data_IF_319580280651
#
_entry.id   IF_319580280651
#
_cell.length_a   1.000
_cell.length_b   1.000
_cell.length_c   1.000
_cell.angle_alpha   90.00
_cell.angle_beta   90.00
_cell.angle_gamma   90.00
#
_symmetry.space_group_name_H-M   'P 1'
#
loop_
_entity.id
_entity.type
_entity.pdbx_description
1 polymer ?
#
# COMPACT_ATOMS: atom_id res chain seq x y z
N UNK A 1 4.35 -4.61 -2.66
CA UNK A 1 3.49 -3.68 -3.11
C UNK A 1 1.95 -4.21 -3.49
N UNK A 2 0.56 -3.73 -3.85
CA UNK A 2 -0.79 -4.26 -4.23
C UNK A 2 -1.39 -3.54 -5.00
N UNK A 3 -1.43 -3.96 -6.23
CA UNK A 3 -2.47 -3.18 -7.51
C UNK A 3 -3.66 -2.81 -6.62
N UNK A 4 -4.13 -1.72 -6.76
CA UNK A 4 -6.07 -1.19 -6.46
C UNK A 4 -6.74 -1.59 -7.27
N UNK A 5 -8.34 -1.67 -7.28
CA UNK A 5 -9.21 -0.74 -8.12
C UNK A 5 -8.60 0.89 -7.75
N UNK A 6 -8.42 1.40 -9.07
CA UNK A 6 -8.08 3.05 -9.60
C UNK A 6 -9.20 3.59 -8.94
N UNK A 7 -7.84 4.25 -8.09
CA UNK A 7 -9.08 5.36 -7.42
C UNK A 7 -8.83 7.08 -7.83
N UNK A 8 -10.09 7.62 -7.83
CA UNK A 8 -9.86 9.79 -8.21
C UNK A 8 -9.00 10.09 -7.02
N UNK A 9 -8.36 11.24 -6.88
CA UNK A 9 -7.40 11.61 -5.68
C UNK A 9 -7.40 13.43 -6.67
N UNK A 10 -8.29 14.26 -5.87
CA UNK A 10 -8.52 15.27 -6.49
C UNK A 10 -7.20 16.22 -5.21
N UNK A 11 -5.71 16.66 -5.59
CA UNK A 11 -5.01 17.54 -5.08
C UNK A 11 -4.49 18.74 -5.89
N UNK A 12 -4.59 19.91 -5.27
CA UNK A 12 -3.87 20.99 -5.99
C UNK A 12 -4.56 21.25 -7.32
N UNK A 13 -5.89 21.43 -7.20
CA UNK A 13 -6.19 21.73 -8.80
C UNK A 13 -6.10 20.72 -9.89
N UNK A 14 -5.87 19.61 -9.39
CA UNK A 14 -5.19 18.40 -10.46
C UNK A 14 -5.79 17.25 -9.94
N UNK A 15 -6.68 16.48 -10.91
CA UNK A 15 -7.21 15.05 -10.83
C UNK A 15 -6.13 14.29 -11.22
N UNK A 16 -5.76 13.78 -10.31
CA UNK A 16 -4.52 12.10 -10.10
C UNK A 16 -5.70 11.10 -10.02
N UNK A 17 -5.01 9.94 -10.55
CA UNK A 17 -5.34 8.58 -10.43
C UNK A 17 -4.40 7.59 -9.47
N UNK A 18 -4.77 7.27 -8.42
CA UNK A 18 -3.92 5.90 -7.96
C UNK A 18 -4.28 4.30 -7.92
N UNK A 19 -3.18 3.87 -8.41
CA UNK A 19 -3.27 2.17 -9.03
C UNK A 19 -2.68 1.15 -7.90
N UNK A 20 -1.45 1.98 -7.38
CA UNK A 20 -0.62 1.36 -6.39
C UNK A 20 -1.05 1.16 -4.60
N UNK A 21 -1.29 0.35 -3.83
CA UNK A 21 -0.43 0.67 -2.36
C UNK A 21 0.66 0.04 -2.26
N UNK A 22 1.28 1.01 -1.92
CA UNK A 22 3.00 0.55 -1.39
C UNK A 22 3.37 1.15 0.52
N UNK A 23 3.29 0.07 1.14
CA UNK A 23 3.78 0.14 2.28
C UNK A 23 4.82 -0.58 3.34
N UNK A 24 5.04 -0.15 4.35
CA UNK A 24 5.73 -0.80 5.26
C UNK A 24 6.02 -0.56 6.73
N UNK A 25 6.05 -1.74 6.98
CA UNK A 25 5.75 -1.35 8.89
C UNK A 25 7.33 -0.58 9.64
N UNK A 26 6.59 0.52 10.20
CA UNK A 26 7.63 1.07 10.89
C UNK A 26 8.40 1.38 12.22
N UNK A 27 7.70 0.99 13.22
CA UNK A 27 7.13 0.12 14.22
C UNK A 27 6.67 -0.75 15.23
N UNK A 28 7.11 -2.13 15.55
CA UNK A 28 6.24 -3.06 16.40
C UNK A 28 6.66 -3.07 17.87
N UNK A 29 5.83 -3.53 18.77
CA UNK A 29 6.06 -3.51 19.90
C UNK A 29 6.15 -4.99 20.45
N UNK A 30 6.31 -5.88 19.40
CA UNK A 30 6.03 -7.54 19.72
C UNK A 30 5.05 -7.65 21.03
N UNK A 31 3.98 -6.93 20.96
CA UNK A 31 2.70 -7.36 21.88
C UNK A 31 1.19 -6.63 21.95
N UNK A 32 1.42 -5.72 21.61
CA UNK A 32 0.01 -4.58 21.62
C UNK A 32 0.07 -3.75 20.06
N UNK A 33 0.60 -3.54 19.61
CA UNK A 33 0.73 -2.31 18.17
C UNK A 33 2.06 -2.50 17.58
N UNK A 34 1.32 -2.12 16.17
CA UNK A 34 2.25 -2.01 14.82
C UNK A 34 1.92 -0.73 13.94
N UNK A 35 3.13 0.23 13.47
CA UNK A 35 2.43 1.12 12.76
C UNK A 35 3.01 1.23 11.31
N UNK A 36 2.45 1.15 10.76
CA UNK A 36 2.61 1.31 9.01
C UNK A 36 2.28 2.63 8.32
N UNK A 37 3.54 2.85 7.60
CA UNK A 37 3.63 3.88 6.87
C UNK A 37 3.10 3.34 5.34
N UNK A 38 1.90 3.90 4.77
CA UNK A 38 1.54 3.58 3.62
C UNK A 38 1.86 4.82 1.93
N UNK A 39 1.99 4.39 0.63
CA UNK A 39 1.76 5.03 -0.09
C UNK A 39 0.97 5.01 -1.19
N UNK A 40 0.18 6.05 -2.05
CA UNK A 40 -1.01 5.68 -2.96
C UNK A 40 0.10 6.16 -4.39
N UNK A 41 -0.33 5.37 -5.47
CA UNK A 41 0.95 5.72 -6.21
C UNK A 41 0.07 5.39 -7.55
N UNK A 42 0.86 6.42 -8.50
CA UNK A 42 -0.19 6.11 -9.96
C UNK A 42 0.62 5.01 -10.82
N UNK A 43 0.85 4.92 -11.77
CA UNK A 43 1.08 3.37 -12.79
C UNK A 43 2.88 3.74 -12.91
N UNK A 44 3.18 4.98 -12.47
CA UNK A 44 4.86 5.26 -12.74
C UNK A 44 5.16 5.29 -11.25
N UNK A 45 4.59 4.59 -10.26
CA UNK A 45 5.08 4.75 -9.08
C UNK A 45 5.45 6.53 -8.19
N UNK A 46 5.02 7.02 -8.73
CA UNK A 46 4.84 8.41 -8.19
C UNK A 46 3.92 8.35 -7.22
N UNK A 47 4.29 8.66 -5.63
CA UNK A 47 3.12 9.21 -4.61
C UNK A 47 2.35 10.20 -5.05
N UNK A 48 0.96 10.20 -4.89
CA UNK A 48 0.06 11.08 -4.85
C UNK A 48 -0.09 11.22 -3.03
N UNK A 49 -0.29 10.18 -2.58
CA UNK A 49 -0.91 10.46 -0.98
C UNK A 49 -0.17 9.30 -0.68
N UNK A 50 0.33 10.03 0.44
CA UNK A 50 0.63 9.02 1.90
C UNK A 50 0.17 9.46 3.44
N UNK A 51 0.49 8.49 4.29
CA UNK A 51 -0.08 8.44 5.22
C UNK A 51 0.62 7.52 6.04
N UNK A 52 -0.17 6.94 7.41
CA UNK A 52 0.21 5.97 8.28
C UNK A 52 -0.91 5.65 9.03
N UNK A 53 -1.00 4.31 9.39
CA UNK A 53 -2.15 3.61 9.82
C UNK A 53 -1.56 2.71 11.17
N UNK A 54 -2.11 2.53 12.37
CA UNK A 54 -1.86 1.91 13.40
C UNK A 54 -2.76 1.22 13.87
N UNK A 55 -2.17 -0.48 13.97
CA UNK A 55 -2.87 -1.13 14.31
C UNK A 55 -2.48 -1.81 16.00
N UNK A 56 -3.56 -1.57 16.69
CA UNK A 56 -3.61 -1.83 17.91
C UNK A 56 -4.89 -3.10 18.88
N UNK A 57 -4.16 -3.02 20.05
CA UNK A 57 -5.42 -4.45 20.57
C UNK A 57 -6.26 -5.50 19.99
N UNK A 58 -7.05 -5.41 19.99
CA UNK A 58 -7.81 -7.00 19.29
C UNK A 58 -7.70 -6.54 17.27
N UNK A 59 -7.34 -5.53 16.92
CA UNK A 59 -6.72 -5.95 15.54
C UNK A 59 -5.54 -6.55 15.99
N UNK A 60 -4.65 -5.84 16.39
CA UNK A 60 -3.12 -6.49 16.41
C UNK A 60 -3.08 -8.10 16.83
N UNK A 61 -4.08 -8.31 17.83
CA UNK A 61 -3.92 -9.44 18.52
C UNK A 61 -4.37 -10.46 17.52
N UNK A 62 -5.61 -10.26 16.50
CA UNK A 62 -6.11 -11.31 15.18
C UNK A 62 -5.06 -11.04 14.10
N UNK A 63 -4.01 -10.56 14.05
CA UNK A 63 -3.32 -9.96 12.68
C UNK A 63 -2.49 -11.13 13.08
N UNK A 64 -1.95 -12.36 11.92
CA UNK A 64 -1.26 -13.06 11.71
C UNK A 64 0.42 -13.16 11.29
N UNK A 65 0.53 -11.50 11.37
CA UNK A 65 1.83 -10.95 11.17
C UNK A 65 2.52 -11.40 9.62
N UNK A 66 1.63 -11.44 8.78
CA UNK A 66 1.95 -11.87 7.51
C UNK A 66 1.30 -10.07 6.60
N UNK A 67 2.22 -10.23 5.81
CA UNK A 67 2.64 -8.90 4.35
C UNK A 67 0.62 -8.71 4.29
N UNK A 68 0.39 -9.65 3.38
CA UNK A 68 -1.05 -9.86 2.83
C UNK A 68 -1.68 -8.88 4.19
N UNK A 69 -1.62 -9.87 5.40
CA UNK A 69 -2.54 -9.48 6.65
C UNK A 69 -2.79 -7.76 6.33
N UNK A 70 -0.91 -7.33 6.68
CA UNK A 70 -0.91 -5.86 6.93
C UNK A 70 -1.43 -5.16 6.00
N UNK A 71 -1.46 -5.37 4.42
CA UNK A 71 -2.02 -4.95 3.60
C UNK A 71 -3.76 -4.62 3.11
N UNK A 72 -3.58 -5.89 3.86
CA UNK A 72 -5.96 -6.04 3.46
C UNK A 72 -5.77 -5.18 4.76
N UNK A 73 -5.54 -5.25 5.74
CA UNK A 73 -5.65 -4.15 7.23
C UNK A 73 -5.83 -2.90 6.76
N UNK A 74 -4.56 -2.47 5.82
CA UNK A 74 -4.20 -1.06 5.85
C UNK A 74 -5.39 -0.47 4.42
N UNK A 75 -5.78 -1.16 3.39
CA UNK A 75 -6.22 -1.41 2.57
C UNK A 75 -8.07 -0.92 3.42
N UNK A 76 -8.55 -1.79 4.23
CA UNK A 76 -9.56 -1.66 4.85
C UNK A 76 -9.57 -0.05 5.69
N UNK A 77 -8.71 -0.07 6.18
CA UNK A 77 -9.03 1.35 6.70
C UNK A 77 -9.48 2.79 5.96
N UNK A 78 -8.72 2.35 4.44
CA UNK A 78 -8.41 3.59 3.75
C UNK A 78 -9.66 3.24 2.65
N UNK A 79 -10.85 2.33 2.82
CA UNK A 79 -11.77 1.94 1.93
C UNK A 79 -11.46 1.53 0.64
N UNK A 80 -10.12 0.86 0.63
CA UNK A 80 -9.22 0.42 -0.97
C UNK A 80 -9.64 -1.04 -1.33
N UNK A 81 -10.00 -1.63 -2.91
CA UNK A 81 -10.18 -2.67 -2.97
C UNK A 81 -8.43 -3.10 -3.64
N UNK A 82 -7.92 -4.41 -2.98
CA UNK A 82 -7.00 -4.58 -3.51
C UNK A 82 -7.25 -5.99 -4.64
N UNK A 83 -6.76 -5.71 -5.54
CA UNK A 83 -7.16 -6.46 -6.81
C UNK A 83 -5.86 -7.91 -7.91
N UNK A 84 -4.90 -7.29 -6.58
CA UNK A 84 -3.48 -8.36 -6.75
C UNK A 84 -2.35 -8.33 -6.11
N UNK A 85 -1.53 -8.93 -6.40
CA UNK A 85 -0.04 -8.57 -6.11
C UNK A 85 0.57 -7.49 -7.30
N UNK A 86 1.61 -6.34 -6.86
CA UNK A 86 2.11 -5.65 -7.89
C UNK A 86 3.42 -6.20 -8.33
N UNK A 87 3.64 -6.58 -9.29
CA UNK A 87 4.89 -7.01 -10.30
C UNK A 87 5.50 -6.18 -11.07
N UNK A 88 6.48 -5.93 -10.43
CA UNK A 88 7.99 -5.17 -11.22
C UNK A 88 7.82 -5.54 -12.67
N UNK A 89 8.02 -4.43 -13.71
CA UNK A 89 8.09 -5.01 -14.85
C UNK A 89 9.83 -5.31 -15.11
N UNK A 90 10.08 -6.12 -15.84
CA UNK A 90 11.17 -7.13 -16.08
C UNK A 90 11.54 -6.04 -17.10
N UNK A 91 13.43 -5.96 -16.69
CA UNK A 91 13.95 -4.97 -17.30
C UNK A 91 13.97 -5.12 -18.90
N UNK A 92 13.74 -4.42 -19.25
CA UNK A 92 13.99 -4.14 -20.61
C UNK A 92 15.61 -4.97 -21.46
N UNK A 93 15.41 -6.18 -22.03
CA UNK A 93 16.42 -6.41 -22.60
C UNK A 93 16.35 -5.91 -23.72
N UNK A 94 17.35 -5.16 -23.68
CA UNK A 94 17.80 -4.22 -24.84
C UNK A 94 19.28 -4.66 -25.54
N UNK A 95 18.48 -6.06 -26.37
CA UNK A 95 19.44 -7.45 -26.56
C UNK A 95 20.46 -7.23 -27.05
N UNK A 96 21.53 -6.49 -26.84
CA UNK A 96 23.01 -6.39 -27.31
C UNK A 96 22.84 -8.02 -28.40
N UNK A 97 22.96 -7.49 -29.54
CA UNK A 97 23.27 -8.16 -30.97
C UNK A 97 24.54 -9.17 -31.02
#
# INVERSE_FOLDING_TARGET
>A
MKNIKPITIWREGVTMEAVILSAYLSYDDLKTTATFYYSLRDTNLIQIVDGKVDMSGADYTAWDDSNDGAYNYIAGKLNLTITGDYIEPAPVDNGNE
#
